data_IF_762262462971
#
_entry.id   IF_762262462971
#
_cell.length_a   1.000
_cell.length_b   1.000
_cell.length_c   1.000
_cell.angle_alpha   90.00
_cell.angle_beta   90.00
_cell.angle_gamma   90.00
#
_symmetry.space_group_name_H-M   'P 1'
#
loop_
_entity.id
_entity.type
_entity.pdbx_description
1 polymer ?
#
# COMPACT_ATOMS: atom_id res chain seq x y z
N UNK A 1 -1.90 11.15 29.46
CA UNK A 1 -1.16 12.60 29.55
C UNK A 1 0.18 12.81 28.83
N UNK A 2 0.06 13.17 27.17
CA UNK A 2 1.37 13.25 27.31
C UNK A 2 2.00 14.65 27.34
N UNK A 3 3.78 14.44 27.99
CA UNK A 3 3.95 15.99 28.44
C UNK A 3 3.47 17.33 27.15
N UNK A 4 3.11 18.56 28.00
CA UNK A 4 3.46 19.92 26.73
C UNK A 4 4.97 19.80 26.67
N UNK A 5 6.01 19.24 26.57
CA UNK A 5 7.51 18.85 25.70
C UNK A 5 6.85 18.27 24.38
N UNK A 6 6.05 16.94 24.84
CA UNK A 6 6.09 16.35 23.94
C UNK A 6 5.03 17.02 22.46
N UNK A 7 4.09 17.40 23.11
CA UNK A 7 3.08 17.96 22.29
C UNK A 7 3.83 19.56 21.33
N UNK A 8 5.12 19.96 21.79
CA UNK A 8 5.31 21.28 21.50
C UNK A 8 6.55 20.19 20.16
N UNK A 9 7.06 19.52 20.06
CA UNK A 9 8.08 18.82 19.64
C UNK A 9 7.12 17.95 18.70
N UNK A 10 5.71 17.56 18.68
CA UNK A 10 5.15 17.03 17.65
C UNK A 10 4.92 18.25 16.83
N UNK A 11 4.56 19.66 17.40
CA UNK A 11 3.89 20.69 16.93
C UNK A 11 5.42 21.28 15.52
N UNK A 12 6.30 21.35 16.18
CA UNK A 12 7.83 21.60 15.14
C UNK A 12 8.03 20.39 14.34
N UNK A 13 7.81 19.18 14.51
CA UNK A 13 8.09 17.72 13.47
C UNK A 13 6.87 18.26 12.58
N UNK A 14 5.37 18.45 12.73
CA UNK A 14 4.59 18.60 11.71
C UNK A 14 4.54 20.00 10.82
N UNK A 15 5.25 20.94 11.05
CA UNK A 15 5.63 22.15 10.55
C UNK A 15 6.81 22.26 10.03
N UNK A 16 7.85 21.13 10.08
CA UNK A 16 8.81 21.04 9.94
C UNK A 16 8.42 19.51 8.79
N UNK A 17 7.48 19.30 8.62
CA UNK A 17 7.11 18.18 8.08
C UNK A 17 6.56 18.73 6.70
N UNK A 18 5.46 19.89 7.16
CA UNK A 18 4.74 20.85 6.19
C UNK A 18 6.25 21.44 5.44
N UNK A 19 6.88 21.55 6.21
CA UNK A 19 8.16 22.71 5.20
C UNK A 19 9.15 21.60 4.40
N UNK A 20 8.99 20.35 4.92
CA UNK A 20 9.59 19.40 3.92
C UNK A 20 8.93 18.72 2.19
N UNK A 21 7.15 18.50 2.84
CA UNK A 21 6.56 18.72 1.62
C UNK A 21 6.45 19.77 0.77
N UNK A 22 6.67 21.07 1.44
CA UNK A 22 6.86 22.31 0.80
C UNK A 22 8.30 22.40 -0.25
N UNK A 23 8.96 22.06 0.53
CA UNK A 23 11.01 21.45 -0.47
C UNK A 23 10.42 20.66 -1.64
N UNK A 24 9.78 19.54 -1.24
CA UNK A 24 9.59 18.41 -2.17
C UNK A 24 8.95 19.24 -3.39
N UNK A 25 7.61 19.67 -2.89
CA UNK A 25 6.88 20.36 -4.06
C UNK A 25 7.60 21.18 -4.93
N UNK A 26 8.38 22.22 -4.53
CA UNK A 26 9.07 23.29 -4.96
C UNK A 26 10.43 22.86 -5.45
N UNK A 27 10.76 21.35 -5.51
CA UNK A 27 11.67 20.67 -6.38
C UNK A 27 10.75 19.66 -7.32
N UNK A 28 9.43 19.86 -7.10
CA UNK A 28 8.68 19.07 -8.79
C UNK A 28 8.43 19.79 -9.38
N UNK A 29 7.91 21.34 -9.08
CA UNK A 29 7.76 22.20 -9.74
C UNK A 29 8.49 23.13 -10.79
N UNK A 30 9.79 22.12 -11.33
CA UNK A 30 10.45 22.13 -12.90
C UNK A 30 10.03 21.20 -13.55
N UNK A 31 8.67 20.90 -14.08
CA UNK A 31 8.80 19.91 -14.93
C UNK A 31 7.12 20.28 -15.83
N UNK A 32 7.01 19.68 -16.87
CA UNK A 32 5.96 20.24 -17.83
C UNK A 32 4.78 19.93 -17.41
N UNK A 33 3.52 20.18 -18.00
CA UNK A 33 1.95 19.64 -18.13
C UNK A 33 2.34 18.29 -18.37
N UNK A 34 1.32 17.87 -16.99
CA UNK A 34 0.34 16.37 -17.08
C UNK A 34 -0.35 16.52 -17.84
N UNK A 35 -0.50 15.80 -19.08
CA UNK A 35 -2.05 15.56 -19.96
C UNK A 35 -2.66 14.16 -18.97
N UNK A 36 -4.00 14.45 -19.24
CA UNK A 36 -4.71 13.16 -18.50
C UNK A 36 -4.21 11.42 -18.81
N UNK A 37 -4.53 11.00 -17.99
CA UNK A 37 -4.46 9.58 -18.54
C UNK A 37 -5.18 8.86 -19.15
N UNK A 38 -5.26 8.39 -20.70
CA UNK A 38 -5.44 7.90 -21.56
C UNK A 38 -4.93 6.39 -21.48
N UNK A 39 -5.72 5.75 -21.14
CA UNK A 39 -5.17 4.53 -21.22
C UNK A 39 -5.31 3.48 -22.11
N UNK A 40 -3.90 3.64 -22.67
CA UNK A 40 -3.28 2.66 -23.88
C UNK A 40 -3.15 1.65 -24.04
N UNK A 41 -4.28 0.80 -24.89
CA UNK A 41 -4.49 -0.37 -24.98
C UNK A 41 -2.83 -0.75 -25.89
N UNK A 42 -2.57 -1.86 -26.25
CA UNK A 42 -1.52 -2.64 -26.92
C UNK A 42 -1.99 -2.46 -28.53
N UNK A 43 -1.57 -1.67 -29.19
CA UNK A 43 -1.34 -1.98 -30.39
C UNK A 43 -1.05 -3.53 -31.22
N UNK A 44 -1.75 -4.77 -31.92
CA UNK A 44 -0.70 -5.25 -32.21
C UNK A 44 0.12 -4.93 -33.88
N UNK A 45 1.58 -4.99 -34.15
CA UNK A 45 2.06 -4.76 -35.44
C UNK A 45 1.75 -6.38 -36.65
N UNK A 46 0.81 -5.67 -37.38
CA UNK A 46 0.68 -6.81 -38.53
C UNK A 46 1.26 -7.93 -38.92
N UNK A 47 0.78 -8.68 -39.18
CA UNK A 47 1.24 -10.67 -40.54
C UNK A 47 -0.03 -10.66 -40.90
N UNK A 48 0.13 -10.14 -42.96
CA UNK A 48 -0.73 -9.85 -43.59
C UNK A 48 -0.93 -11.65 -43.98
N UNK A 49 -1.59 -11.94 -44.40
CA UNK A 49 -1.89 -13.73 -45.18
C UNK A 49 -2.88 -13.93 -45.68
N UNK A 50 -3.63 -14.33 -46.90
CA UNK A 50 -4.90 -13.80 -47.56
C UNK A 50 -5.99 -15.42 -47.32
N UNK A 51 -6.67 -15.48 -46.97
CA UNK A 51 -8.12 -16.08 -47.91
C UNK A 51 -8.19 -17.00 -48.24
N UNK A 52 -9.42 -17.44 -48.63
CA UNK A 52 -10.80 -18.01 -47.78
C UNK A 52 -10.93 -19.23 -47.71
N UNK A 53 -12.12 -19.50 -47.43
CA UNK A 53 -13.50 -20.29 -47.64
C UNK A 53 -14.56 -20.78 -46.78
N UNK A 54 -15.58 -20.42 -46.73
CA UNK A 54 -16.78 -21.11 -46.06
C UNK A 54 -16.98 -20.75 -44.20
N UNK A 55 -18.45 -20.71 -44.07
CA UNK A 55 -19.56 -20.65 -44.37
C UNK A 55 -20.61 -21.13 -43.22
N UNK A 56 -22.05 -20.63 -43.23
CA UNK A 56 -22.90 -20.91 -42.56
C UNK A 56 -23.06 -20.00 -41.32
N UNK A 57 -23.97 -19.09 -40.92
CA UNK A 57 -25.49 -19.06 -40.25
C UNK A 57 -25.97 -19.61 -38.87
N UNK A 58 -26.19 -18.67 -38.17
CA UNK A 58 -27.09 -18.47 -37.57
C UNK A 58 -27.09 -19.31 -36.01
N UNK A 59 -27.78 -18.48 -34.78
CA UNK A 59 -29.24 -18.37 -34.62
C UNK A 59 -29.14 -17.40 -33.21
N UNK A 60 -29.70 -16.13 -33.29
CA UNK A 60 -30.77 -15.96 -32.26
C UNK A 60 -30.25 -16.17 -30.30
N UNK A 61 -30.06 -15.09 -30.12
CA UNK A 61 -30.99 -14.86 -28.54
C UNK A 61 -31.54 -15.52 -27.56
N UNK A 62 -30.73 -15.34 -26.08
CA UNK A 62 -32.01 -15.26 -25.19
C UNK A 62 -31.16 -14.41 -24.16
N UNK A 63 -31.87 -13.59 -23.24
CA UNK A 63 -31.59 -13.27 -22.06
C UNK A 63 -31.92 -13.96 -21.06
N UNK A 64 -31.39 -13.03 -19.57
CA UNK A 64 -31.06 -13.78 -18.28
C UNK A 64 -32.44 -14.28 -17.24
N UNK A 65 -31.84 -14.92 -16.42
CA UNK A 65 -32.92 -15.17 -14.63
C UNK A 65 -31.98 -14.28 -13.99
N UNK A 66 -32.14 -13.32 -13.79
CA UNK A 66 -33.10 -12.89 -12.66
C UNK A 66 -32.59 -13.11 -10.68
N UNK A 67 -32.97 -11.90 -10.15
CA UNK A 67 -32.52 -12.35 -8.45
C UNK A 67 -33.34 -12.70 -7.72
N UNK A 68 -33.77 -13.47 -7.13
CA UNK A 68 -34.57 -13.59 -5.71
C UNK A 68 -33.58 -13.47 -5.01
N UNK A 69 -34.16 -13.29 -3.43
CA UNK A 69 -33.41 -13.24 -1.61
C UNK A 69 -33.31 -14.50 -0.85
N UNK A 70 -32.18 -14.21 -0.48
CA UNK A 70 -32.05 -14.47 0.63
C UNK A 70 -32.08 -16.00 1.49
N UNK A 71 -31.53 -15.93 2.43
CA UNK A 71 -30.89 -15.87 3.88
C UNK A 71 -29.88 -16.79 4.44
N UNK A 72 -29.44 -16.08 5.68
CA UNK A 72 -28.56 -16.39 6.63
C UNK A 72 -28.26 -17.81 6.98
N UNK A 73 -26.89 -17.88 6.89
CA UNK A 73 -25.68 -18.81 7.77
C UNK A 73 -24.75 -17.84 7.83
N UNK A 74 -24.20 -17.32 8.87
CA UNK A 74 -23.43 -16.59 9.46
C UNK A 74 -21.96 -17.80 10.07
N UNK A 75 -20.95 -18.10 9.33
CA UNK A 75 -20.26 -19.21 9.18
C UNK A 75 -18.93 -18.22 9.75
N UNK A 76 -18.53 -19.31 11.03
CA UNK A 76 -17.21 -17.96 11.82
C UNK A 76 -16.25 -18.30 10.79
N UNK A 77 -15.76 -17.35 10.00
CA UNK A 77 -14.40 -17.88 9.12
C UNK A 77 -13.13 -17.89 10.37
N UNK A 78 -12.91 -19.07 10.41
CA UNK A 78 -11.64 -19.85 11.56
C UNK A 78 -10.21 -19.06 10.72
N UNK A 79 -9.90 -17.93 11.27
CA UNK A 79 -8.70 -18.02 11.23
C UNK A 79 -7.67 -18.76 11.79
N UNK A 80 -6.67 -19.35 11.00
CA UNK A 80 -6.01 -20.52 11.68
C UNK A 80 -4.91 -20.19 12.74
N UNK A 81 -5.31 -20.62 13.98
CA UNK A 81 -4.88 -19.91 15.36
C UNK A 81 -2.84 -20.64 15.34
N UNK A 82 -2.43 -21.38 14.48
CA UNK A 82 -1.25 -21.12 14.28
C UNK A 82 0.01 -20.84 13.68
N UNK A 83 -0.21 -19.46 14.63
CA UNK A 83 1.26 -18.81 14.01
C UNK A 83 1.76 -18.22 15.55
N UNK A 84 2.44 -19.44 15.75
CA UNK A 84 3.53 -19.36 16.88
C UNK A 84 4.21 -18.53 17.01
N UNK A 85 4.04 -17.25 17.46
CA UNK A 85 5.44 -15.70 17.71
C UNK A 85 6.73 -16.67 18.73
N UNK A 86 7.65 -16.97 17.32
CA UNK A 86 9.14 -17.46 17.68
C UNK A 86 9.62 -16.13 17.40
N UNK A 87 9.93 -15.82 18.31
CA UNK A 87 11.30 -14.58 18.65
C UNK A 87 12.14 -14.24 17.49
N UNK A 88 11.51 -13.75 16.73
CA UNK A 88 12.60 -13.18 15.52
C UNK A 88 13.96 -12.91 15.12
N UNK A 89 14.57 -14.77 14.79
CA UNK A 89 15.93 -15.43 14.32
C UNK A 89 15.92 -14.02 13.03
N UNK A 90 17.46 -13.88 12.93
CA UNK A 90 18.02 -12.85 12.15
C UNK A 90 17.57 -13.35 11.17
N UNK A 91 17.79 -12.11 10.28
CA UNK A 91 17.69 -12.29 8.76
C UNK A 91 18.53 -13.13 8.30
N UNK A 92 19.14 -14.58 8.34
CA UNK A 92 19.28 -15.75 7.67
C UNK A 92 18.97 -16.43 7.20
N UNK A 93 19.06 -17.77 6.02
CA UNK A 93 17.80 -17.99 5.48
C UNK A 93 16.71 -17.87 5.48
N UNK A 94 16.55 -16.93 4.40
CA UNK A 94 14.83 -17.23 3.95
C UNK A 94 14.91 -18.02 3.00
N UNK A 95 13.85 -19.23 3.89
CA UNK A 95 13.48 -20.60 2.85
C UNK A 95 11.97 -19.39 2.57
N UNK A 96 11.72 -19.11 0.97
CA UNK A 96 11.05 -18.23 0.45
C UNK A 96 9.71 -18.81 0.46
N UNK A 97 9.13 -19.10 1.35
CA UNK A 97 7.42 -19.23 0.95
C UNK A 97 6.98 -18.08 -0.36
N UNK A 98 6.38 -18.68 -1.32
CA UNK A 98 5.67 -18.21 -2.11
C UNK A 98 4.11 -18.04 -1.92
N UNK A 99 3.33 -16.66 -1.29
CA UNK A 99 2.44 -17.00 -0.72
C UNK A 99 1.09 -17.52 -1.90
N UNK A 100 0.33 -18.20 -1.72
CA UNK A 100 -0.99 -18.60 -2.21
C UNK A 100 -2.03 -17.68 -2.29
N UNK A 101 -2.20 -17.03 -1.16
CA UNK A 101 -3.35 -16.18 -1.52
C UNK A 101 -3.08 -14.75 -0.79
N UNK A 102 -3.66 -13.61 -1.08
CA UNK A 102 -3.50 -12.60 -0.10
C UNK A 102 -3.79 -12.19 1.27
N UNK A 103 -4.50 -13.33 1.56
CA UNK A 103 -4.81 -12.94 3.21
C UNK A 103 -3.23 -13.21 4.19
N UNK A 104 -2.27 -13.63 3.37
CA UNK A 104 -0.74 -13.50 4.33
C UNK A 104 -0.42 -11.76 4.37
N UNK A 105 -0.05 -11.94 5.30
CA UNK A 105 0.37 -10.14 5.72
C UNK A 105 1.79 -10.12 5.36
N UNK A 106 2.14 -8.85 4.24
CA UNK A 106 3.19 -8.39 3.50
C UNK A 106 4.33 -8.02 5.10
N UNK A 107 5.47 -8.70 4.99
CA UNK A 107 6.58 -8.72 6.32
C UNK A 107 7.35 -7.50 6.15
N UNK A 108 7.71 -6.87 4.71
CA UNK A 108 8.48 -5.98 4.41
C UNK A 108 7.82 -5.13 3.17
N UNK A 109 8.28 -3.68 2.84
CA UNK A 109 8.07 -3.39 1.50
C UNK A 109 8.04 -3.56 0.44
N UNK A 110 9.10 -5.10 0.20
CA UNK A 110 8.76 -5.52 -1.23
C UNK A 110 7.78 -6.40 -1.21
N UNK A 111 7.22 -7.09 0.10
CA UNK A 111 5.93 -7.78 -0.17
C UNK A 111 4.78 -6.91 0.22
N UNK A 112 4.65 -5.82 0.57
CA UNK A 112 4.02 -4.92 0.31
C UNK A 112 3.69 -4.47 -0.97
N UNK A 113 5.01 -4.28 -1.69
CA UNK A 113 4.51 -3.90 -2.81
C UNK A 113 4.30 -5.13 -3.99
N UNK A 114 4.58 -6.44 -4.19
CA UNK A 114 4.15 -7.51 -4.78
C UNK A 114 2.66 -7.87 -4.05
N UNK A 115 1.97 -7.58 -2.95
CA UNK A 115 0.70 -8.02 -2.80
C UNK A 115 0.32 -7.08 -3.62
N UNK A 116 0.62 -5.35 -3.58
CA UNK A 116 -0.23 -4.53 -4.38
C UNK A 116 -0.58 -4.79 -6.17
N UNK A 117 0.69 -5.50 -6.67
CA UNK A 117 0.55 -6.38 -7.73
C UNK A 117 -0.19 -7.35 -8.32
N UNK A 118 -0.46 -8.36 -6.76
CA UNK A 118 -1.10 -9.50 -6.60
C UNK A 118 -2.83 -8.75 -6.86
N UNK A 119 -3.06 -7.79 -6.16
CA UNK A 119 -4.65 -7.12 -5.73
C UNK A 119 -4.52 -6.56 -7.38
N UNK A 120 -3.77 -5.65 -7.86
CA UNK A 120 -4.47 -5.45 -9.01
C UNK A 120 -4.94 -6.60 -10.34
N UNK A 121 -4.17 -8.12 -10.20
CA UNK A 121 -4.20 -9.04 -10.80
C UNK A 121 -4.64 -8.39 -12.39
N UNK A 122 -5.12 -9.37 -13.53
CA UNK A 122 -5.71 -9.15 -14.67
C UNK A 122 -6.77 -8.01 -14.98
N UNK A 123 -7.86 -8.14 -14.03
CA UNK A 123 -9.10 -7.26 -13.76
C UNK A 123 -8.66 -6.10 -12.75
N UNK A 124 -7.89 -5.11 -13.56
CA UNK A 124 -7.21 -4.03 -12.29
C UNK A 124 -8.45 -3.38 -12.27
N UNK A 125 -9.22 -2.92 -13.06
CA UNK A 125 -10.62 -2.07 -12.52
C UNK A 125 -11.42 -2.79 -11.49
N UNK A 126 -12.28 -3.67 -11.84
CA UNK A 126 -12.82 -4.81 -10.78
C UNK A 126 -12.45 -5.06 -9.30
N UNK A 127 -11.12 -5.40 -9.73
CA UNK A 127 -10.24 -5.36 -8.43
C UNK A 127 -9.91 -4.35 -6.79
N UNK A 128 -9.65 -3.13 -7.70
CA UNK A 128 -9.57 -2.07 -7.04
C UNK A 128 -10.49 -1.08 -6.74
N UNK A 129 -11.45 -1.37 -7.55
CA UNK A 129 -13.02 -0.60 -7.19
C UNK A 129 -13.37 -0.96 -5.90
N UNK A 130 -13.79 -2.54 -6.29
CA UNK A 130 -13.56 -3.45 -4.70
C UNK A 130 -13.20 -3.32 -3.79
N UNK A 131 -12.04 -3.13 -3.98
CA UNK A 131 -10.47 -3.07 -2.37
C UNK A 131 -11.16 -1.01 -2.26
N UNK A 132 -11.72 -0.03 -2.85
CA UNK A 132 -11.92 0.83 -3.02
C UNK A 132 -12.90 1.22 -1.94
N UNK A 133 -14.07 0.51 -2.66
CA UNK A 133 -15.39 0.48 -1.84
C UNK A 133 -15.38 -0.24 -0.57
N UNK A 134 -14.60 -0.80 -0.59
CA UNK A 134 -14.34 -1.93 1.27
C UNK A 134 -13.49 -0.94 1.83
N UNK A 135 -12.69 0.08 1.47
CA UNK A 135 -11.98 0.92 2.44
C UNK A 135 -12.68 2.14 2.52
N UNK A 136 -13.82 2.56 1.98
CA UNK A 136 -15.05 3.44 2.08
C UNK A 136 -15.89 3.11 3.45
N UNK A 137 -16.27 1.50 2.95
CA UNK A 137 -17.14 1.06 3.87
C UNK A 137 -16.57 0.45 5.10
N UNK A 138 -15.33 0.31 5.51
CA UNK A 138 -14.29 -0.01 6.49
C UNK A 138 -14.17 1.29 7.72
N UNK A 139 -14.21 2.57 6.82
CA UNK A 139 -13.88 3.46 7.34
C UNK A 139 -15.21 4.40 7.76
N UNK A 140 -16.54 4.75 6.79
CA UNK A 140 -17.85 4.53 7.21
C UNK A 140 -18.15 4.12 8.56
N UNK A 141 -18.14 2.91 8.63
CA UNK A 141 -18.87 2.12 9.61
C UNK A 141 -17.71 1.37 10.34
N UNK A 142 -16.53 1.91 10.81
CA UNK A 142 -15.50 2.26 11.65
C UNK A 142 -15.75 1.77 13.07
N UNK A 143 -16.85 2.25 13.63
CA UNK A 143 -17.10 2.43 14.94
C UNK A 143 -18.09 0.77 15.34
N UNK A 144 -18.50 0.24 14.99
CA UNK A 144 -19.44 -0.81 15.15
C UNK A 144 -17.99 -2.39 14.85
N UNK A 145 -16.82 -2.39 14.38
CA UNK A 145 -16.21 -3.18 13.50
C UNK A 145 -15.11 -3.92 14.35
N UNK A 146 -15.37 -4.49 15.48
CA UNK A 146 -14.51 -5.04 16.56
C UNK A 146 -13.56 -6.17 16.21
N UNK A 147 -14.33 -7.15 15.08
CA UNK A 147 -13.37 -8.26 14.59
C UNK A 147 -12.32 -7.43 13.68
N UNK A 148 -12.57 -6.21 12.85
CA UNK A 148 -11.79 -5.61 11.48
C UNK A 148 -10.72 -5.09 12.57
N UNK A 149 -11.07 -4.44 13.75
CA UNK A 149 -10.23 -3.59 14.45
C UNK A 149 -8.94 -4.74 14.98
N UNK A 150 -9.12 -5.99 15.80
CA UNK A 150 -8.66 -6.97 15.92
C UNK A 150 -7.47 -7.70 14.80
N UNK A 151 -8.18 -7.62 13.67
CA UNK A 151 -7.46 -8.38 12.58
C UNK A 151 -6.45 -7.28 11.73
N UNK A 152 -6.65 -5.71 12.09
CA UNK A 152 -6.21 -4.68 11.48
C UNK A 152 -4.81 -4.74 12.41
N UNK A 153 -4.89 -4.72 14.28
CA UNK A 153 -3.95 -4.65 15.32
C UNK A 153 -2.83 -5.50 14.62
N UNK A 154 -2.95 -6.93 14.20
CA UNK A 154 -2.23 -7.96 13.93
C UNK A 154 -1.60 -7.38 12.64
N UNK A 155 -1.82 -6.55 11.77
CA UNK A 155 -1.61 -6.16 10.21
C UNK A 155 -0.30 -5.31 10.95
N UNK A 156 -0.83 -4.30 11.53
CA UNK A 156 -0.46 -3.15 12.00
C UNK A 156 0.88 -3.57 12.83
N UNK A 157 1.42 -4.76 13.68
CA UNK A 157 1.83 -4.97 14.84
C UNK A 157 3.40 -5.30 13.86
N UNK A 158 2.50 -6.20 12.63
CA UNK A 158 3.65 -6.68 11.55
C UNK A 158 3.97 -5.57 10.45
N UNK A 159 3.21 -4.01 10.51
CA UNK A 159 4.16 -3.24 9.80
C UNK A 159 5.19 -2.39 10.96
N UNK A 160 5.42 -2.67 12.26
CA UNK A 160 5.71 -1.92 13.28
C UNK A 160 7.13 -2.55 13.43
N UNK A 161 6.71 -3.90 13.46
CA UNK A 161 8.13 -4.80 13.65
C UNK A 161 9.24 -5.02 12.32
N UNK A 162 8.67 -4.45 11.64
CA UNK A 162 9.44 -3.87 10.19
C UNK A 162 10.32 -2.94 10.12
N UNK A 163 9.10 -1.54 10.65
CA UNK A 163 9.61 -0.72 11.18
C UNK A 163 10.83 -0.29 12.16
N UNK A 164 10.67 -1.18 13.15
CA UNK A 164 11.95 -1.05 14.17
C UNK A 164 13.18 -1.79 13.82
N UNK A 165 13.16 -2.15 12.63
CA UNK A 165 14.51 -2.75 12.61
C UNK A 165 15.51 -1.68 12.25
N UNK A 166 16.94 -2.19 12.70
CA UNK A 166 17.83 -1.19 13.19
C UNK A 166 18.46 -0.21 11.92
N UNK A 167 18.40 -1.10 10.95
CA UNK A 167 18.34 -0.12 9.22
C UNK A 167 17.26 1.24 9.26
N UNK A 168 16.30 0.42 9.90
CA UNK A 168 15.26 1.52 9.32
C UNK A 168 14.83 2.84 10.70
N UNK A 169 14.89 2.19 11.74
CA UNK A 169 13.84 2.91 13.31
C UNK A 169 14.51 4.25 13.36
N UNK A 170 16.03 4.44 12.88
CA UNK A 170 17.08 5.68 13.45
C UNK A 170 16.29 6.94 12.15
N UNK A 171 15.47 6.42 11.03
CA UNK A 171 15.00 7.29 9.81
C UNK A 171 14.01 8.30 11.05
N UNK A 172 13.98 9.35 10.15
CA UNK A 172 12.97 10.72 10.60
C UNK A 172 11.32 10.00 10.56
N UNK A 173 11.48 9.60 9.15
CA UNK A 173 10.10 9.55 9.24
C UNK A 173 9.64 8.18 9.33
N UNK A 174 10.50 7.22 9.86
CA UNK A 174 10.03 5.93 10.28
C UNK A 174 10.20 5.99 12.08
N UNK A 175 10.67 7.01 12.62
CA UNK A 175 10.35 7.32 14.20
C UNK A 175 9.19 8.11 13.99
N UNK A 176 8.71 8.47 12.78
CA UNK A 176 7.29 9.53 13.30
C UNK A 176 6.16 8.93 13.11
N UNK A 177 6.60 7.70 12.04
CA UNK A 177 5.60 6.69 11.64
C UNK A 177 5.69 5.35 12.70
N UNK A 178 6.68 5.13 13.75
CA UNK A 178 6.50 4.34 14.58
C UNK A 178 5.69 5.36 16.12
N UNK A 179 6.16 6.00 16.01
CA UNK A 179 5.33 6.80 17.13
C UNK A 179 3.51 7.22 17.11
N UNK A 180 3.40 7.26 15.51
CA UNK A 180 1.88 7.05 15.45
C UNK A 180 1.52 5.36 16.30
N UNK A 181 1.73 5.04 15.19
CA UNK A 181 1.34 3.34 15.94
C UNK A 181 1.63 2.99 16.89
N UNK A 182 2.56 3.78 17.86
CA UNK A 182 2.68 3.48 19.28
C UNK A 182 1.48 4.17 20.37
N UNK A 183 1.40 5.42 19.58
CA UNK A 183 0.27 6.68 20.39
C UNK A 183 -1.34 5.57 19.44
N UNK A 184 -1.36 4.85 18.85
CA UNK A 184 -2.71 3.79 18.33
C UNK A 184 -2.79 2.57 18.77
N UNK A 185 -1.61 2.05 19.02
CA UNK A 185 -1.69 0.80 19.97
C UNK A 185 -2.11 0.91 21.53
N UNK A 186 -1.40 2.24 21.72
CA UNK A 186 -1.65 2.26 23.54
C UNK A 186 -3.61 2.70 23.51
N UNK A 187 -4.18 3.24 22.73
CA UNK A 187 -5.55 2.97 22.79
C UNK A 187 -6.22 1.85 22.88
N UNK A 188 -6.91 1.80 23.77
CA UNK A 188 -7.75 0.23 23.80
C UNK A 188 -9.17 0.22 22.52
N UNK A 189 -9.78 -1.07 22.33
CA UNK A 189 -10.40 -0.66 21.12
C UNK A 189 -12.00 0.21 21.80
N UNK A 190 -12.29 -0.16 23.47
CA UNK A 190 -12.87 0.09 23.88
C UNK A 190 -12.95 1.70 24.07
N UNK A 191 -11.61 2.64 24.07
CA UNK A 191 -11.66 3.92 23.88
C UNK A 191 -11.66 4.44 22.65
N UNK A 192 -10.97 3.37 21.25
CA UNK A 192 -11.06 4.06 19.62
C UNK A 192 -12.30 4.18 19.18
N UNK A 193 -13.44 3.56 19.98
CA UNK A 193 -15.22 3.99 19.49
C UNK A 193 -15.52 5.36 20.11
N UNK A 194 -15.26 5.71 20.87
CA UNK A 194 -15.75 6.68 21.74
C UNK A 194 -15.01 7.92 21.68
N UNK A 195 -13.85 7.90 21.39
CA UNK A 195 -12.54 9.12 21.38
C UNK A 195 -12.07 9.53 19.41
N UNK A 196 -11.81 8.55 18.50
CA UNK A 196 -11.35 8.40 17.49
C UNK A 196 -11.90 8.58 16.19
N UNK A 197 -13.23 7.67 16.31
CA UNK A 197 -14.26 7.51 15.00
C UNK A 197 -15.20 7.51 16.19
N UNK A 198 -16.55 8.83 15.27
CA UNK A 198 -17.93 9.07 15.66
C UNK A 198 -18.03 7.51 15.89
N UNK A 199 -19.06 7.80 16.92
CA UNK A 199 -20.01 6.05 16.86
C UNK A 199 -21.56 6.65 16.00
N UNK A 200 -21.57 7.89 15.39
CA UNK A 200 -22.39 8.07 13.97
C UNK A 200 -21.55 8.29 13.32
N UNK A 201 -21.80 7.16 11.97
CA UNK A 201 -21.54 6.43 11.08
C UNK A 201 -21.93 7.92 9.75
N UNK A 202 -22.57 8.39 9.99
CA UNK A 202 -23.06 9.85 9.31
C UNK A 202 -21.86 10.78 9.46
N UNK A 203 -21.41 11.36 10.62
CA UNK A 203 -20.08 11.96 10.88
C UNK A 203 -18.95 11.54 10.58
N UNK A 204 -18.47 10.34 10.31
CA UNK A 204 -17.45 9.30 9.32
C UNK A 204 -17.94 10.13 8.24
N UNK A 205 -18.92 9.53 7.67
CA UNK A 205 -19.37 9.93 6.17
C UNK A 205 -19.04 11.25 5.77
N UNK A 206 -19.39 12.30 6.77
CA UNK A 206 -19.57 13.76 6.33
C UNK A 206 -17.96 13.94 6.32
N UNK A 207 -17.00 13.45 6.79
CA UNK A 207 -15.65 13.55 7.33
C UNK A 207 -15.02 13.06 5.84
N UNK A 208 -15.34 11.77 5.23
CA UNK A 208 -14.40 11.71 4.14
C UNK A 208 -15.24 12.32 3.05
N UNK A 209 -16.30 12.73 3.00
CA UNK A 209 -17.17 13.53 1.58
C UNK A 209 -15.97 15.00 1.77
N UNK A 210 -16.13 15.26 2.96
CA UNK A 210 -15.17 16.59 2.87
C UNK A 210 -13.61 16.68 2.55
N UNK A 211 -13.24 15.42 2.82
CA UNK A 211 -11.79 15.11 2.30
C UNK A 211 -11.97 14.97 0.80
N UNK A 212 -13.05 14.84 0.00
CA UNK A 212 -13.11 14.58 -1.64
C UNK A 212 -12.85 12.92 -1.73
N UNK A 213 -13.25 11.81 -0.59
CA UNK A 213 -13.15 10.68 -0.70
C UNK A 213 -14.20 10.02 0.00
N UNK A 214 -14.57 9.40 -1.72
CA UNK A 214 -15.71 8.49 -2.03
C UNK A 214 -15.07 7.06 -2.34
N UNK A 215 -15.91 5.99 -2.28
CA UNK A 215 -15.29 4.65 -2.59
C UNK A 215 -14.68 5.23 -4.23
N UNK A 216 -15.34 6.05 -5.39
CA UNK A 216 -14.71 6.11 -6.45
C UNK A 216 -13.48 6.81 -6.45
N UNK A 217 -13.17 7.93 -5.84
CA UNK A 217 -11.83 8.65 -5.76
C UNK A 217 -10.82 7.72 -4.91
N UNK A 218 -11.39 6.76 -3.70
CA UNK A 218 -10.15 5.61 -3.24
C UNK A 218 -10.04 5.08 -4.05
N UNK A 219 -10.79 4.16 -5.26
CA UNK A 219 -10.22 3.27 -6.24
C UNK A 219 -9.41 3.89 -6.72
N UNK A 220 -9.46 4.94 -7.48
CA UNK A 220 -8.64 6.43 -8.36
C UNK A 220 -7.48 5.97 -7.97
N UNK A 221 -7.57 7.10 -6.86
CA UNK A 221 -6.04 7.12 -5.90
C UNK A 221 -5.76 5.37 -5.72
N UNK A 222 -6.35 4.55 -5.80
CA UNK A 222 -5.52 3.12 -5.80
C UNK A 222 -5.08 3.15 -6.72
N UNK A 223 -5.56 2.66 -7.89
CA UNK A 223 -4.89 2.88 -9.66
C UNK A 223 -3.32 3.54 -9.56
N UNK A 224 -3.38 4.90 -9.10
CA UNK A 224 -2.28 5.50 -9.19
C UNK A 224 -0.99 4.87 -8.37
N UNK A 225 -1.63 4.73 -6.79
CA UNK A 225 -1.01 3.63 -6.29
C UNK A 225 -0.05 2.58 -6.74
N UNK A 226 -1.00 1.80 -7.21
CA UNK A 226 -0.51 0.81 -8.18
C UNK A 226 0.23 0.81 -8.97
N UNK A 227 0.18 2.16 -9.99
CA UNK A 227 0.91 1.81 -11.11
C UNK A 227 2.24 2.73 -10.65
N UNK A 228 2.14 3.20 -9.77
CA UNK A 228 3.62 3.66 -9.00
C UNK A 228 4.54 2.60 -8.52
N UNK A 229 3.46 1.93 -7.77
CA UNK A 229 4.55 0.22 -7.17
C UNK A 229 4.62 -0.60 -8.84
N UNK A 230 4.34 -0.25 -9.75
CA UNK A 230 4.37 -1.23 -10.88
C UNK A 230 5.23 -0.23 -11.67
N UNK A 231 5.73 1.09 -11.69
CA UNK A 231 6.82 1.55 -12.17
C UNK A 231 8.25 1.65 -11.58
N UNK A 232 7.86 1.96 -10.22
CA UNK A 232 9.37 1.52 -9.25
C UNK A 232 9.34 0.49 -9.35
N UNK A 233 8.82 -0.92 -8.87
CA UNK A 233 9.45 -2.81 -9.46
C UNK A 233 10.00 -2.14 -10.98
N UNK A 234 9.01 -1.75 -12.06
CA UNK A 234 9.91 -2.33 -13.05
C UNK A 234 11.10 -1.49 -13.64
N UNK A 235 11.79 -0.47 -12.72
CA UNK A 235 12.75 0.09 -12.73
C UNK A 235 13.60 -0.39 -11.57
N UNK A 236 13.44 -1.00 -10.63
CA UNK A 236 14.29 -1.73 -9.61
C UNK A 236 14.49 -3.11 -9.80
N UNK A 237 13.97 -4.18 -10.58
CA UNK A 237 14.14 -5.39 -10.05
C UNK A 237 14.39 -5.68 -11.40
N UNK A 238 15.40 -6.86 -11.15
CA UNK A 238 16.02 -7.96 -12.03
C UNK A 238 15.27 -8.63 -12.55
N UNK A 239 14.92 -8.79 -14.23
CA UNK A 239 13.83 -9.44 -14.63
C UNK A 239 14.16 -10.80 -14.62
N UNK A 240 15.33 -11.26 -14.34
CA UNK A 240 15.74 -12.69 -14.37
C UNK A 240 16.04 -13.37 -13.20
N UNK A 241 16.06 -12.48 -12.21
CA UNK A 241 16.30 -13.15 -10.81
C UNK A 241 14.89 -12.52 -9.41
N UNK A 242 14.09 -11.80 -9.85
CA UNK A 242 13.18 -11.45 -9.21
C UNK A 242 12.28 -12.37 -8.51
N UNK A 243 11.67 -12.88 -7.82
CA UNK A 243 10.89 -13.40 -7.05
C UNK A 243 9.55 -12.49 -6.60
N UNK A 244 8.55 -12.27 -7.09
CA UNK A 244 7.29 -11.70 -6.35
C UNK A 244 7.55 -12.58 -4.87
N UNK A 245 6.79 -12.32 -4.35
CA UNK A 245 6.34 -12.74 -3.11
C UNK A 245 4.99 -13.52 -2.93
N UNK A 246 3.94 -12.97 -3.76
CA UNK A 246 3.16 -13.64 -3.82
C UNK A 246 2.94 -14.17 -5.47
N UNK A 247 2.41 -15.67 -5.55
CA UNK A 247 2.34 -16.40 -6.88
C UNK A 247 0.96 -15.65 -7.43
N UNK A 248 0.87 -16.56 -8.73
CA UNK A 248 -0.02 -16.23 -9.83
C UNK A 248 -2.01 -16.02 -9.37
N UNK A 249 -1.65 -17.56 -8.66
CA UNK A 249 -3.19 -17.83 -7.63
C UNK A 249 -3.27 -16.92 -6.44
N UNK A 250 -2.46 -15.69 -5.81
CA UNK A 250 -2.70 -15.03 -4.89
C UNK A 250 -3.70 -14.26 -5.37
N UNK A 251 -4.77 -14.28 -6.19
CA UNK A 251 -5.97 -12.99 -6.53
C UNK A 251 -6.80 -12.44 -5.93
N UNK A 252 -7.12 -11.84 -6.13
CA UNK A 252 -8.52 -10.92 -4.96
C UNK A 252 -9.56 -11.89 -5.04
N UNK A 253 -9.98 -12.37 -6.27
CA UNK A 253 -11.45 -13.28 -6.14
C UNK A 253 -10.88 -14.33 -5.25
N UNK A 254 -9.69 -15.38 -5.31
CA UNK A 254 -9.44 -16.55 -4.40
C UNK A 254 -9.11 -15.92 -2.97
N UNK A 255 -9.25 -14.84 -2.78
CA UNK A 255 -9.02 -14.42 -1.43
C UNK A 255 -10.07 -12.96 -0.48
N UNK A 256 -10.31 -12.64 -1.53
CA UNK A 256 -11.29 -11.19 -1.09
C UNK A 256 -12.58 -11.24 -1.46
N UNK A 257 -12.91 -11.90 -2.46
CA UNK A 257 -14.35 -11.45 -3.07
C UNK A 257 -15.34 -11.95 -1.97
N UNK A 258 -15.27 -12.77 -1.17
CA UNK A 258 -16.15 -13.25 -0.13
C UNK A 258 -16.38 -12.27 1.06
N UNK A 259 -14.61 -11.41 1.03
CA UNK A 259 -15.10 -10.87 2.41
C UNK A 259 -13.99 -9.88 1.97
N UNK A 260 -14.22 -8.74 1.06
CA UNK A 260 -13.23 -7.44 1.06
C UNK A 260 -13.02 -6.73 1.48
N UNK A 261 -13.55 -6.40 3.02
CA UNK A 261 -13.12 -6.03 4.05
C UNK A 261 -12.06 -6.25 5.03
N UNK A 262 -11.76 -7.51 4.80
CA UNK A 262 -10.40 -8.46 4.35
C UNK A 262 -9.40 -7.77 3.97
N UNK A 263 -9.73 -7.35 2.24
CA UNK A 263 -8.54 -6.68 2.12
C UNK A 263 -8.15 -5.77 2.36
N UNK A 264 -9.30 -4.67 2.79
CA UNK A 264 -9.52 -3.41 3.04
C UNK A 264 -8.27 -3.21 4.23
N UNK A 265 -8.49 -4.10 5.55
CA UNK A 265 -7.79 -3.92 6.39
C UNK A 265 -6.08 -4.54 6.18
N UNK A 266 -5.98 -5.29 5.46
CA UNK A 266 -4.53 -5.61 5.11
C UNK A 266 -3.59 -4.74 4.00
N UNK A 267 -4.82 -3.47 3.56
CA UNK A 267 -4.53 -2.54 3.25
C UNK A 267 -3.70 -1.66 4.09
N UNK A 268 -4.89 -1.05 4.84
CA UNK A 268 -4.64 -0.24 5.67
C UNK A 268 -3.70 -0.54 6.96
N UNK A 269 -3.30 -1.41 7.28
CA UNK A 269 -2.36 -1.90 8.52
C UNK A 269 -1.11 -1.83 7.59
N UNK A 270 -0.94 -2.10 6.13
CA UNK A 270 0.46 -2.13 5.85
C UNK A 270 0.59 -0.88 4.86
N UNK A 271 -0.20 0.39 4.84
CA UNK A 271 0.13 1.68 4.82
C UNK A 271 1.36 2.36 5.53
N UNK A 272 1.10 2.31 6.73
CA UNK A 272 2.09 2.75 7.63
C UNK A 272 3.81 2.43 7.25
N UNK A 273 3.83 0.92 6.85
CA UNK A 273 5.35 0.34 6.10
C UNK A 273 5.33 1.12 4.70
N UNK A 274 4.06 1.49 3.64
CA UNK A 274 4.39 2.08 3.03
C UNK A 274 4.94 3.36 2.62
N UNK A 275 4.46 4.11 3.28
CA UNK A 275 4.61 5.67 3.41
C UNK A 275 6.06 5.44 4.09
N UNK A 276 6.35 5.01 5.30
CA UNK A 276 7.64 5.43 5.55
C UNK A 276 8.55 4.83 5.01
N UNK A 277 8.69 3.93 4.79
CA UNK A 277 10.06 3.41 3.09
C UNK A 277 9.89 4.07 1.52
N UNK A 278 9.00 4.33 1.39
CA UNK A 278 8.45 5.59 0.25
C UNK A 278 9.24 7.04 0.80
N UNK A 279 9.10 7.51 1.74
CA UNK A 279 9.46 8.46 2.18
C UNK A 279 10.96 8.14 2.95
N UNK A 280 11.41 7.62 3.80
CA UNK A 280 12.94 7.21 3.86
C UNK A 280 13.57 7.45 2.85
N UNK A 281 13.24 6.20 1.33
CA UNK A 281 13.94 6.43 0.08
C UNK A 281 13.86 7.94 -0.64
N UNK A 282 12.77 8.32 -0.56
CA UNK A 282 12.85 10.04 -1.29
C UNK A 282 13.94 10.82 -0.08
N UNK A 283 13.67 10.69 0.68
CA UNK A 283 14.76 11.29 1.40
C UNK A 283 15.84 10.96 1.65
N UNK A 284 16.11 9.82 1.64
CA UNK A 284 18.00 9.43 0.91
C UNK A 284 18.67 9.51 -0.05
N UNK A 285 17.62 9.88 -1.29
CA UNK A 285 17.47 9.75 -2.94
C UNK A 285 17.72 11.18 -2.68
N UNK A 286 17.26 12.49 -2.12
CA UNK A 286 17.68 13.66 -2.23
C UNK A 286 18.60 14.13 -1.43
N UNK A 287 19.27 13.76 -0.48
CA UNK A 287 20.10 13.62 0.45
C UNK A 287 21.73 13.39 -0.29
N UNK A 288 21.72 12.18 -0.98
CA UNK A 288 22.53 11.69 -1.72
C UNK A 288 23.05 12.47 -3.26
N UNK A 289 21.37 13.49 -3.66
CA UNK A 289 21.47 14.53 -5.27
C UNK A 289 22.63 15.84 -4.62
N UNK A 290 22.05 15.93 -3.45
CA UNK A 290 22.56 17.33 -2.75
C UNK A 290 24.56 16.94 -2.50
N UNK A 291 24.89 15.92 -3.03
CA UNK A 291 25.98 15.89 -2.45
C UNK A 291 26.41 15.48 -1.07
N UNK A 292 25.55 16.14 0.38
CA UNK A 292 26.05 15.34 0.97
C UNK A 292 26.74 14.23 1.34
N UNK A 293 27.59 14.46 2.50
CA UNK A 293 29.04 13.50 2.59
C UNK A 293 28.85 12.06 1.76
N UNK A 294 29.56 12.29 0.58
CA UNK A 294 28.96 11.25 -0.83
C UNK A 294 28.66 10.14 -0.29
N UNK A 295 30.17 9.89 0.07
CA UNK A 295 30.24 8.39 0.99
C UNK A 295 29.05 7.59 1.59
N UNK A 296 29.22 8.24 3.02
CA UNK A 296 27.48 7.64 4.08
C UNK A 296 26.25 8.11 2.84
N UNK A 297 26.05 8.75 2.15
CA UNK A 297 24.97 9.23 1.49
C UNK A 297 24.65 7.46 0.40
N UNK A 298 25.28 7.68 0.03
CA UNK A 298 25.38 6.19 -1.25
C UNK A 298 25.35 4.69 -0.21
N UNK A 299 26.30 4.53 0.97
CA UNK A 299 26.23 3.09 1.49
C UNK A 299 24.61 3.46 2.28
N UNK A 300 24.39 4.25 3.05
CA UNK A 300 22.95 4.23 3.79
C UNK A 300 21.81 4.23 2.70
N UNK A 301 21.68 4.75 1.52
CA UNK A 301 20.62 4.40 0.26
C UNK A 301 20.76 2.63 0.43
N UNK A 302 21.76 2.66 -0.53
CA UNK A 302 21.72 0.85 -0.01
C UNK A 302 21.42 -0.26 0.63
N UNK A 303 22.00 0.07 2.02
CA UNK A 303 21.47 -0.42 3.12
C UNK A 303 20.11 -0.41 3.29
N UNK A 304 19.73 0.95 2.98
CA UNK A 304 17.81 0.91 3.26
C UNK A 304 17.48 0.01 2.05
N UNK A 305 17.43 0.58 0.53
CA UNK A 305 16.73 -0.93 -0.49
C UNK A 305 16.71 -2.24 0.08
N UNK A 306 18.08 -2.77 0.56
CA UNK A 306 18.22 -4.12 1.32
C UNK A 306 17.21 -3.73 2.80
N UNK A 307 16.85 -3.14 3.59
CA UNK A 307 16.20 -3.21 4.46
C UNK A 307 14.98 -3.20 4.26
N UNK A 308 14.34 -3.09 2.79
CA UNK A 308 13.33 -2.72 2.60
C UNK A 308 12.77 -3.84 1.98
N UNK A 309 13.79 -4.83 1.57
CA UNK A 309 13.57 -6.02 0.76
C UNK A 309 14.23 -6.55 -0.10
N UNK A 310 14.48 -5.03 -0.83
CA UNK A 310 15.23 -5.43 -2.63
C UNK A 310 16.80 -6.23 -2.34
N UNK A 311 16.90 -7.07 -2.24
CA UNK A 311 18.57 -7.97 -1.84
C UNK A 311 18.85 -8.00 -3.81
N UNK A 312 19.96 -7.63 -3.96
CA UNK A 312 20.92 -8.68 -5.41
C UNK A 312 21.12 -10.24 -4.73
N UNK A 313 20.87 -10.81 -5.92
CA UNK A 313 20.53 -10.75 -7.46
C UNK A 313 19.18 -10.00 -7.57
N UNK A 314 17.97 -10.16 -6.76
CA UNK A 314 16.74 -9.79 -7.37
C UNK A 314 16.46 -8.21 -7.67
N UNK A 315 17.01 -7.16 -6.92
CA UNK A 315 17.05 -5.75 -7.64
C UNK A 315 18.86 -6.07 -8.54
N UNK A 316 18.68 -4.69 -9.07
CA UNK A 316 19.33 -4.25 -10.05
C UNK A 316 20.84 -4.10 -9.13
N UNK A 317 22.31 -4.30 -9.78
CA UNK A 317 23.62 -4.01 -9.27
C UNK A 317 24.07 -2.56 -9.53
N UNK A 318 24.26 -2.21 -8.46
CA UNK A 318 24.99 -0.91 -8.71
C UNK A 318 23.90 0.58 -8.97
N UNK A 319 22.86 0.34 -8.11
CA UNK A 319 21.82 1.19 -8.14
C UNK A 319 22.16 2.60 -7.41
N UNK A 320 22.06 3.77 -8.50
CA UNK A 320 22.06 5.13 -7.94
C UNK A 320 21.00 5.32 -7.52
N UNK A 321 21.47 6.46 -6.71
CA UNK A 321 20.85 7.77 -6.08
C UNK A 321 19.53 8.48 -7.50
N UNK A 322 20.22 8.81 -8.66
CA UNK A 322 19.42 8.78 -10.08
C UNK A 322 18.48 7.94 -10.25
N UNK A 323 18.94 6.56 -10.04
CA UNK A 323 18.08 5.38 -10.73
C UNK A 323 16.93 5.41 -9.41
N UNK A 324 17.66 4.86 -8.52
CA UNK A 324 16.04 5.25 -7.05
C UNK A 324 15.25 6.31 -7.23
N UNK A 325 15.96 7.41 -7.28
CA UNK A 325 15.02 8.60 -7.64
C UNK A 325 13.52 8.77 -9.19
N UNK A 326 14.46 8.12 -9.77
CA UNK A 326 13.63 7.57 -10.99
C UNK A 326 12.74 6.81 -10.85
N UNK A 327 13.06 5.72 -10.29
CA UNK A 327 12.24 4.54 -9.63
C UNK A 327 11.17 5.45 -9.10
N UNK A 328 11.41 6.04 -8.14
CA UNK A 328 10.42 6.47 -6.76
C UNK A 328 8.59 8.08 -7.57
N UNK A 329 9.34 8.34 -8.70
CA UNK A 329 8.99 9.31 -9.90
C UNK A 329 6.90 9.00 -10.02
N UNK A 330 6.75 7.84 -9.43
CA UNK A 330 5.19 7.64 -9.39
C UNK A 330 4.54 8.12 -8.45
N UNK A 331 5.31 7.84 -7.25
CA UNK A 331 5.13 8.01 -5.94
C UNK A 331 5.08 10.12 -5.83
N UNK A 332 4.25 10.60 -6.40
CA UNK A 332 4.00 11.97 -6.02
C UNK A 332 3.56 12.44 -4.31
N UNK A 333 3.61 13.46 -4.58
CA UNK A 333 3.04 14.11 -3.23
C UNK A 333 1.38 13.75 -3.01
N UNK A 334 0.76 13.68 -3.54
CA UNK A 334 -0.47 13.21 -3.80
C UNK A 334 -0.68 11.70 -2.98
N UNK A 335 -0.07 11.10 -4.11
CA UNK A 335 -0.04 9.33 -4.08
C UNK A 335 0.61 8.90 -2.54
N UNK A 336 1.70 9.83 -2.18
CA UNK A 336 2.07 9.74 -0.76
C UNK A 336 1.26 10.52 0.41
N UNK A 337 0.59 11.44 0.27
CA UNK A 337 -0.77 12.20 1.07
C UNK A 337 -1.70 11.14 1.09
N UNK A 338 -2.23 10.54 0.27
CA UNK A 338 -3.05 9.27 0.05
C UNK A 338 -3.04 8.35 1.03
N UNK A 339 -1.76 7.60 0.46
CA UNK A 339 -0.76 6.75 1.82
C UNK A 339 -0.85 7.02 3.23
N UNK A 340 -0.49 8.32 3.62
CA UNK A 340 -0.63 9.02 4.73
C UNK A 340 -2.41 9.10 5.40
N UNK A 341 -3.14 9.64 4.65
CA UNK A 341 -4.62 8.73 4.80
C UNK A 341 -4.59 7.44 4.45
N UNK A 342 -5.66 7.04 5.14
CA UNK A 342 -5.79 5.18 4.82
C UNK A 342 -4.48 4.69 5.58
N UNK A 343 -3.81 4.95 6.41
CA UNK A 343 -2.42 4.34 7.44
C UNK A 343 -3.45 5.17 8.80
N UNK A 344 -4.71 5.38 8.83
CA UNK A 344 -5.62 5.98 9.60
C UNK A 344 -4.79 6.74 10.58
N UNK A 345 -3.99 7.97 10.25
CA UNK A 345 -2.87 8.77 11.13
C UNK A 345 -3.42 10.38 11.54
N UNK A 346 -4.78 10.15 10.81
CA UNK A 346 -5.97 11.26 10.98
C UNK A 346 -6.50 10.82 12.36
N UNK A 347 -6.84 9.76 12.96
CA UNK A 347 -7.70 9.18 14.12
C UNK A 347 -6.85 9.45 15.49
N UNK A 348 -6.26 10.54 15.38
CA UNK A 348 -4.78 10.64 16.79
C UNK A 348 -4.97 12.33 16.65
#
# INVERSE_FOLDING_TARGET
MASLKDMREMKEIAETIKSLVHLLQRGALHKDVVVPCELKTPHPDGGAGTSPSGGGQQQLCSAPPQLQHASLQAQSVNIPETCVIKKSPNLRAHQRVVYQSLVHIPRNFKEAVDWLIAVRGDDAEGNLAALGAALYDLYVHMSGRSIEWSALDKVIRVSREFLEQEKLKKRLFVNMILFLLDERLRVTPNILTTTVVSEDDTENEKYLQKKGLTADTIAEKLCCVVDACAEFLGRIKNRSHYKSAYSPQATWDASFSAHPESGAVMFVGMAPMLVASISSLNAAVFAAKLRLPPFIAYKSMQELIQALGYVEPECRAGMTASCVGRALSGFDVETITFLYQLAGFWAL
#
